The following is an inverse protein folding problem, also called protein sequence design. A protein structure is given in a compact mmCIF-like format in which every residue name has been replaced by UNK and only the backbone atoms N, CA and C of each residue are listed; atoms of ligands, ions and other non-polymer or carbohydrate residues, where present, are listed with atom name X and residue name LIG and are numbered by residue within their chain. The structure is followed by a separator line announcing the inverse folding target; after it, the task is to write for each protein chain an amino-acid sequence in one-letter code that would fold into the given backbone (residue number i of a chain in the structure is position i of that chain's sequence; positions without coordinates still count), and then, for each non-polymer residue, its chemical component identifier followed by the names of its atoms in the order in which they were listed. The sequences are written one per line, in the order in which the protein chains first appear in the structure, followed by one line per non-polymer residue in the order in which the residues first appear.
data_IF_637786966822
#
_entry.id   IF_637786966822
#
_cell.length_a   1.000
_cell.length_b   1.000
_cell.length_c   1.000
_cell.angle_alpha   90.00
_cell.angle_beta   90.00
_cell.angle_gamma   90.00
#
_symmetry.space_group_name_H-M   'P 1'
#
loop_
_entity.id
_entity.type
_entity.pdbx_description
1 polymer ?
#
# COMPACT_ATOMS: atom_id res chain seq x y z
N UNK A 1 -16.66 -28.85 27.11
CA UNK A 1 -17.43 -27.92 26.45
C UNK A 1 -17.03 -26.25 27.03
N UNK A 2 -16.05 -25.95 26.13
CA UNK A 2 -15.91 -24.44 26.87
C UNK A 2 -16.83 -23.38 26.03
N UNK A 3 -17.63 -22.72 26.25
CA UNK A 3 -18.59 -22.17 26.40
C UNK A 3 -17.86 -20.47 26.04
N UNK A 4 -17.51 -20.32 24.68
CA UNK A 4 -17.11 -19.08 24.52
C UNK A 4 -17.71 -17.38 24.44
N UNK A 5 -17.51 -17.25 25.67
CA UNK A 5 -18.40 -15.95 25.58
C UNK A 5 -17.98 -14.97 24.85
N UNK A 6 -18.46 -14.27 23.93
CA UNK A 6 -17.86 -13.30 23.93
C UNK A 6 -18.04 -13.52 22.19
N UNK A 7 -18.87 -12.40 20.73
CA UNK A 7 -18.24 -12.52 19.82
C UNK A 7 -16.85 -12.22 19.23
N UNK A 8 -16.00 -12.82 18.46
CA UNK A 8 -14.72 -12.76 17.96
C UNK A 8 -14.42 -11.85 17.45
N UNK A 9 -13.63 -10.41 17.80
CA UNK A 9 -13.70 -9.21 17.10
C UNK A 9 -13.12 -9.52 15.54
N UNK A 10 -13.30 -8.93 14.84
CA UNK A 10 -12.21 -8.87 13.83
C UNK A 10 -10.81 -7.99 13.92
N UNK A 11 -9.74 -8.50 13.59
CA UNK A 11 -8.49 -7.21 12.99
C UNK A 11 -8.82 -6.81 11.57
N UNK A 12 -8.72 -5.41 11.74
CA UNK A 12 -8.46 -4.53 10.56
C UNK A 12 -7.47 -3.77 10.13
N UNK A 13 -7.12 -4.05 9.10
CA UNK A 13 -5.71 -3.65 8.55
C UNK A 13 -5.44 -2.77 7.02
N UNK A 14 -5.33 -1.95 6.92
CA UNK A 14 -5.07 -1.00 5.65
C UNK A 14 -3.71 -1.47 5.09
N UNK A 15 -4.36 -1.95 3.78
CA UNK A 15 -3.04 -2.34 3.16
C UNK A 15 -2.56 -1.87 2.11
N UNK A 16 -1.30 -1.16 2.38
CA UNK A 16 -0.63 0.11 1.15
C UNK A 16 0.88 -0.58 0.96
N UNK A 17 1.10 0.59 0.16
CA UNK A 17 2.52 0.33 -0.39
C UNK A 17 3.21 1.55 -0.92
N UNK A 18 4.62 2.26 -0.69
CA UNK A 18 4.98 3.17 -0.71
C UNK A 18 5.27 3.42 -2.69
N UNK A 19 4.43 3.16 -3.07
CA UNK A 19 4.42 3.09 -4.88
C UNK A 19 3.17 4.00 -5.27
N UNK A 20 3.17 4.01 -6.42
CA UNK A 20 1.49 4.72 -6.97
C UNK A 20 0.79 3.39 -7.17
N UNK A 21 1.42 2.12 -7.93
CA UNK A 21 0.46 0.98 -7.89
C UNK A 21 0.83 -0.43 -6.53
N UNK A 22 -0.06 -0.87 -6.61
CA UNK A 22 0.20 -1.95 -5.35
C UNK A 22 -0.60 -3.30 -6.08
N UNK A 23 -1.91 -3.22 -5.27
CA UNK A 23 -2.53 -4.51 -6.15
C UNK A 23 -3.42 -4.74 -7.11
N UNK A 24 -4.06 -3.23 -7.25
CA UNK A 24 -4.84 -2.85 -8.19
C UNK A 24 -4.11 -2.41 -9.50
N UNK A 25 -4.11 -2.97 -10.69
CA UNK A 25 -2.92 -2.68 -11.88
C UNK A 25 -3.70 -1.13 -12.19
N UNK A 26 -3.57 -0.26 -13.29
CA UNK A 26 -3.57 0.81 -13.19
C UNK A 26 -4.82 1.56 -12.85
N UNK A 27 -5.12 1.47 -11.71
CA UNK A 27 -6.23 2.04 -10.82
C UNK A 27 -5.53 3.42 -10.12
N UNK A 28 -4.75 3.54 -9.98
CA UNK A 28 -3.87 5.17 -9.84
C UNK A 28 -3.86 5.89 -10.93
N UNK A 29 -4.46 5.74 -12.40
CA UNK A 29 -5.21 6.85 -13.27
C UNK A 29 -6.33 7.19 -12.96
N UNK A 30 -7.52 7.36 -11.81
CA UNK A 30 -8.51 7.07 -11.77
C UNK A 30 -8.18 8.35 -11.05
N UNK A 31 -9.20 9.56 -11.59
CA UNK A 31 -8.70 10.91 -11.19
C UNK A 31 -9.15 11.14 -9.63
N UNK A 32 -9.96 9.99 -8.85
CA UNK A 32 -9.98 10.38 -7.54
C UNK A 32 -8.80 9.60 -6.77
N UNK A 33 -8.33 8.75 -7.27
CA UNK A 33 -6.79 8.28 -6.85
C UNK A 33 -5.54 8.88 -6.09
N UNK A 34 -5.21 9.27 -5.45
CA UNK A 34 -4.22 9.48 -4.27
C UNK A 34 -3.05 8.79 -4.50
N UNK A 35 -2.74 7.82 -5.26
CA UNK A 35 -1.47 7.09 -4.47
C UNK A 35 -0.52 7.74 -5.22
N UNK A 36 -0.80 8.44 -6.40
CA UNK A 36 0.50 8.65 -6.90
C UNK A 36 1.22 9.84 -6.01
N UNK A 37 0.69 10.48 -5.30
CA UNK A 37 1.29 11.27 -4.14
C UNK A 37 2.07 9.91 -2.58
N UNK A 38 2.13 9.33 -3.06
CA UNK A 38 2.94 8.32 -1.91
C UNK A 38 4.46 8.94 -1.77
N UNK A 39 5.10 9.57 -1.96
CA UNK A 39 5.91 10.47 -2.13
C UNK A 39 5.94 11.61 -0.72
N UNK A 40 4.72 12.22 -0.72
CA UNK A 40 4.58 12.97 0.54
C UNK A 40 4.20 12.87 1.37
N UNK A 41 5.00 13.27 2.30
CA UNK A 41 4.41 12.95 3.62
C UNK A 41 3.07 13.27 4.60
N UNK A 42 2.52 14.82 3.71
CA UNK A 42 0.58 14.48 4.22
C UNK A 42 -0.13 13.86 3.80
N UNK A 43 0.44 12.76 2.47
CA UNK A 43 -0.62 12.08 1.95
C UNK A 43 -0.48 10.59 3.16
N UNK A 44 0.13 10.27 4.05
CA UNK A 44 0.91 9.59 4.95
C UNK A 44 -0.32 9.82 6.30
N UNK A 45 -0.08 11.20 6.74
CA UNK A 45 -0.84 11.93 7.91
C UNK A 45 -2.05 11.82 7.35
N UNK A 46 -2.70 12.08 6.29
CA UNK A 46 -4.09 11.60 5.95
C UNK A 46 -4.57 11.01 6.14
N UNK A 47 -4.07 9.58 5.73
CA UNK A 47 -4.16 8.05 5.73
C UNK A 47 -4.55 7.37 7.29
N UNK A 48 -3.22 8.12 7.91
CA UNK A 48 -3.66 7.67 9.70
C UNK A 48 -4.25 8.07 10.00
N UNK A 49 -4.90 9.22 9.90
CA UNK A 49 -6.32 9.70 10.47
C UNK A 49 -7.49 9.18 10.22
N UNK A 50 -7.82 8.95 9.15
CA UNK A 50 -8.76 8.24 8.36
C UNK A 50 -8.96 6.77 9.01
N UNK A 51 -7.57 6.42 9.19
CA UNK A 51 -7.47 4.99 9.53
C UNK A 51 -8.14 5.20 11.22
N UNK A 52 -7.15 6.15 12.02
CA UNK A 52 -7.92 6.32 13.20
C UNK A 52 -9.26 6.35 13.29
N UNK A 53 -9.79 6.75 12.90
CA UNK A 53 -11.32 7.55 12.47
C UNK A 53 -12.23 5.96 12.31
N UNK A 54 -11.49 5.74 11.50
CA UNK A 54 -12.03 4.03 11.32
C UNK A 54 -12.09 3.00 11.85
N UNK A 55 -11.41 3.20 13.26
CA UNK A 55 -10.90 2.04 14.54
C UNK A 55 -10.14 1.20 13.56
N UNK A 56 -9.12 1.03 12.93
CA UNK A 56 -8.47 0.45 12.13
C UNK A 56 -7.27 -0.07 12.62
N UNK A 57 -6.98 -1.59 13.36
CA UNK A 57 -5.98 -1.68 13.58
C UNK A 57 -4.51 -1.36 13.72
N UNK A 58 -4.47 -1.03 12.24
CA UNK A 58 -2.64 -0.83 12.16
C UNK A 58 -3.10 -0.55 9.99
N UNK A 59 -1.76 0.17 9.63
CA UNK A 59 -1.42 -0.01 8.51
C UNK A 59 -0.29 -0.22 8.73
N UNK A 60 -0.41 -1.50 7.69
CA UNK A 60 0.22 -2.34 6.89
C UNK A 60 1.17 -1.89 5.66
N UNK A 61 2.09 -1.83 5.85
CA UNK A 61 3.03 -0.94 4.54
C UNK A 61 3.93 -2.11 4.04
N UNK A 62 3.44 -2.87 2.89
CA UNK A 62 4.33 -3.24 2.25
C UNK A 62 5.69 -2.97 1.60
N UNK A 63 6.95 -3.87 0.67
CA UNK A 63 7.72 -3.22 0.66
C UNK A 63 8.31 -4.22 -0.82
N UNK A 64 9.56 -3.76 -1.72
CA UNK A 64 10.23 -4.59 -2.67
C UNK A 64 11.28 -4.16 -2.97
N UNK A 65 12.31 -5.32 -2.81
CA UNK A 65 13.91 -4.75 -3.08
C UNK A 65 14.14 -4.63 -4.73
N UNK A 66 13.53 -5.20 -5.55
CA UNK A 66 13.46 -5.43 -6.74
C UNK A 66 12.47 -4.99 -7.24
N UNK A 67 12.73 -5.17 -8.95
CA UNK A 67 11.66 -4.78 -9.90
C UNK A 67 11.19 -5.79 -10.78
N UNK A 68 9.57 -6.36 -10.81
CA UNK A 68 9.15 -7.13 -11.90
C UNK A 68 9.35 -7.14 -12.95
N UNK A 69 9.98 -8.56 -13.52
CA UNK A 69 11.12 -8.59 -14.34
C UNK A 69 10.83 -9.55 -15.63
N UNK A 70 9.94 -10.47 -15.20
CA UNK A 70 9.90 -11.77 -15.79
C UNK A 70 8.59 -11.84 -16.57
N UNK A 71 7.92 -10.99 -16.95
CA UNK A 71 6.08 -11.11 -17.88
C UNK A 71 7.20 -10.44 -19.35
N UNK A 72 6.86 -11.56 -20.26
CA UNK A 72 7.61 -11.42 -21.48
C UNK A 72 9.18 -11.10 -21.75
N UNK A 73 9.58 -12.00 -20.76
CA UNK A 73 11.13 -12.55 -21.27
C UNK A 73 12.01 -12.12 -19.73
N UNK A 74 12.99 -13.02 -19.21
CA UNK A 74 13.91 -12.46 -18.05
C UNK A 74 14.62 -11.20 -18.22
N UNK A 75 14.28 -10.93 -17.09
CA UNK A 75 14.96 -9.46 -17.25
C UNK A 75 14.28 -7.99 -17.88
N UNK A 76 12.87 -8.61 -18.47
CA UNK A 76 12.17 -7.59 -19.22
C UNK A 76 11.51 -6.72 -17.97
N UNK A 77 11.90 -5.16 -17.65
CA UNK A 77 11.22 -4.55 -16.69
C UNK A 77 9.63 -3.50 -17.68
N UNK A 78 9.89 -3.56 -18.96
CA UNK A 78 8.97 -2.44 -19.73
C UNK A 78 7.75 -2.48 -19.64
N UNK A 79 7.25 -3.39 -19.27
CA UNK A 79 5.50 -4.16 -18.82
C UNK A 79 5.22 -3.00 -17.47
N UNK A 80 6.22 -3.03 -16.68
CA UNK A 80 6.25 -2.57 -14.87
C UNK A 80 5.80 -0.53 -15.09
N UNK A 81 7.22 0.00 -16.11
CA UNK A 81 7.09 1.04 -15.91
C UNK A 81 6.11 1.67 -16.25
N UNK A 82 4.97 1.52 -17.05
CA UNK A 82 3.54 2.21 -17.80
C UNK A 82 2.28 1.56 -16.70
N UNK A 83 2.81 0.24 -16.07
CA UNK A 83 1.88 0.23 -15.18
C UNK A 83 1.76 0.55 -13.77
N UNK A 84 3.20 0.94 -13.52
CA UNK A 84 3.48 1.73 -12.24
C UNK A 84 3.28 0.30 -11.15
N UNK A 85 3.79 -0.84 -11.69
CA UNK A 85 3.39 -1.94 -10.78
C UNK A 85 4.46 -2.02 -9.58
N UNK A 86 4.14 -1.36 -8.58
CA UNK A 86 5.27 -1.83 -7.37
C UNK A 86 6.33 -0.56 -7.61
N UNK A 87 6.36 -0.30 -8.67
CA UNK A 87 7.69 0.88 -8.89
C UNK A 87 7.11 1.91 -9.63
N UNK A 88 7.72 3.03 -9.66
CA UNK A 88 8.73 2.98 -8.70
C UNK A 88 8.30 2.86 -6.84
N UNK A 89 9.30 2.86 -5.87
CA UNK A 89 8.99 2.50 -4.45
C UNK A 89 9.81 3.13 -3.72
N UNK A 90 9.71 3.76 -2.55
CA UNK A 90 10.29 4.79 -1.86
C UNK A 90 10.80 3.91 -0.47
N UNK A 91 11.29 3.86 0.44
CA UNK A 91 11.75 3.34 1.49
C UNK A 91 10.47 3.36 2.47
N UNK A 92 9.73 2.42 3.02
CA UNK A 92 8.70 2.44 3.98
C UNK A 92 8.76 3.50 5.14
N UNK A 93 9.92 3.07 5.75
CA UNK A 93 10.35 3.78 7.05
C UNK A 93 10.77 5.36 6.81
N UNK A 94 10.90 5.88 5.66
CA UNK A 94 10.69 7.80 5.51
C UNK A 94 8.63 8.02 5.77
N UNK A 95 8.01 7.15 5.48
CA UNK A 95 6.57 7.64 5.66
C UNK A 95 6.00 7.43 6.85
N UNK A 96 6.87 5.99 7.77
CA UNK A 96 6.40 6.06 8.84
C UNK A 96 6.97 6.79 10.10
N UNK A 97 8.26 7.65 9.66
CA UNK A 97 8.55 8.81 10.52
C UNK A 97 7.52 9.90 10.75
N UNK A 98 6.33 10.12 9.85
CA UNK A 98 5.62 10.92 10.20
C UNK A 98 4.45 10.60 10.76
N UNK A 99 3.97 9.28 11.26
CA UNK A 99 2.96 9.05 11.45
C UNK A 99 2.96 8.16 13.05
#
# INVERSE_FOLDING_TARGET
MGHVDGSKKWIMNAFAMSSPGHVAAGLWRHPENRSQQYNDIDYWIDLAKILEEGKFHGLFIADMLGIYDVYKGPDNIDPVLPGAAQFPISDPLLESSGI
#
